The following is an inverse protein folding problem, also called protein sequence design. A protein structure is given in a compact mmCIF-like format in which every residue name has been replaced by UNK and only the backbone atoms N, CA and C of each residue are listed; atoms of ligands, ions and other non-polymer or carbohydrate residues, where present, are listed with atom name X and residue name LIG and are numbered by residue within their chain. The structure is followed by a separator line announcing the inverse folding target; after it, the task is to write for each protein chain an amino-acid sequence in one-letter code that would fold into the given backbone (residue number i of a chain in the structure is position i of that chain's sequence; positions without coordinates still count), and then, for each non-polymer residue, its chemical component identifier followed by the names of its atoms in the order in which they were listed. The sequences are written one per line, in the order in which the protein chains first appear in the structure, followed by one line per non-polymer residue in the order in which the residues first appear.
data_IF_009716156008
#
_entry.id   IF_009716156008
#
_cell.length_a   1.000
_cell.length_b   1.000
_cell.length_c   1.000
_cell.angle_alpha   90.00
_cell.angle_beta   90.00
_cell.angle_gamma   90.00
#
_symmetry.space_group_name_H-M   'P 1'
#
loop_
_entity.id
_entity.type
_entity.pdbx_description
1 polymer ?
#
# COMPACT_ATOMS: atom_id res chain seq x y z
N UNK A 1 21.56 1.46 -13.25
CA UNK A 1 20.55 2.59 -12.86
C UNK A 1 20.86 3.91 -13.24
N UNK A 2 20.35 5.27 -13.61
CA UNK A 2 20.76 6.65 -13.55
C UNK A 2 20.96 6.84 -11.95
N UNK A 3 22.10 7.94 -11.63
CA UNK A 3 22.03 8.39 -10.07
C UNK A 3 20.60 8.76 -9.96
N UNK A 4 19.84 7.77 -9.16
CA UNK A 4 18.74 7.75 -8.36
C UNK A 4 18.92 8.65 -7.17
N UNK A 5 17.93 10.21 -6.97
CA UNK A 5 18.56 10.32 -6.15
C UNK A 5 17.79 9.39 -4.85
N UNK A 6 17.95 9.06 -4.06
CA UNK A 6 17.63 8.17 -2.54
C UNK A 6 16.78 8.81 -2.12
N UNK A 7 15.91 10.24 -1.84
CA UNK A 7 15.53 10.69 -1.28
C UNK A 7 14.48 10.95 -1.94
N UNK A 8 14.23 11.24 -3.41
CA UNK A 8 13.16 11.16 -4.65
C UNK A 8 12.46 9.71 -4.36
N UNK A 9 13.85 8.48 -4.34
CA UNK A 9 13.37 7.34 -4.15
C UNK A 9 12.61 6.65 -3.08
N UNK A 10 12.95 7.10 -1.76
CA UNK A 10 12.52 7.06 -0.92
C UNK A 10 10.96 7.42 -0.39
N UNK A 11 10.99 9.11 -0.62
CA UNK A 11 9.42 9.52 -0.80
C UNK A 11 8.87 8.88 -2.10
N UNK A 12 8.76 8.27 -3.44
CA UNK A 12 8.50 8.03 -4.20
C UNK A 12 7.51 6.17 -4.04
N UNK A 13 8.40 5.57 -2.89
CA UNK A 13 7.86 4.66 -2.56
C UNK A 13 7.17 4.70 -1.00
N UNK A 14 6.90 5.50 -0.11
CA UNK A 14 6.54 6.38 0.74
C UNK A 14 5.21 6.60 0.40
N UNK A 15 5.17 7.49 -0.66
CA UNK A 15 3.59 7.97 -1.22
C UNK A 15 2.72 7.17 -1.91
N UNK A 16 3.25 6.49 -2.62
CA UNK A 16 2.62 5.47 -3.45
C UNK A 16 1.93 4.06 -2.49
N UNK A 17 3.06 3.77 -1.40
CA UNK A 17 2.29 2.76 -0.71
C UNK A 17 1.57 3.26 0.18
N UNK A 18 1.89 4.80 0.49
CA UNK A 18 0.22 5.36 1.51
C UNK A 18 -0.64 5.53 1.10
N UNK A 19 -1.13 5.68 -0.74
CA UNK A 19 -1.79 6.00 -1.54
C UNK A 19 -2.52 4.50 -1.54
N UNK A 20 -1.88 3.09 -1.78
CA UNK A 20 -2.18 1.80 -1.59
C UNK A 20 -2.94 1.65 -0.84
N UNK A 21 -2.70 1.60 0.44
CA UNK A 21 -3.07 1.13 1.80
C UNK A 21 -4.27 2.17 1.79
N UNK A 22 -4.39 3.57 1.62
CA UNK A 22 -5.37 4.27 2.00
C UNK A 22 -6.78 3.84 1.14
N UNK A 23 -6.59 3.49 -0.13
CA UNK A 23 -7.68 3.26 -1.10
C UNK A 23 -7.89 1.69 -0.60
N UNK A 24 -6.96 0.94 -0.72
CA UNK A 24 -7.17 -0.81 -0.02
C UNK A 24 -7.51 -0.97 0.84
N UNK A 25 -7.45 -0.33 2.07
CA UNK A 25 -8.26 -0.74 2.79
C UNK A 25 -9.39 0.39 3.00
N UNK A 26 -9.03 1.53 2.30
CA UNK A 26 -10.51 2.06 2.42
C UNK A 26 -11.47 1.58 1.44
N UNK A 27 -11.31 0.73 0.56
CA UNK A 27 -12.68 -0.58 -0.16
C UNK A 27 -12.86 -1.25 0.85
N UNK A 28 -11.98 -2.10 2.03
CA UNK A 28 -11.94 -2.64 3.22
C UNK A 28 -13.46 -2.20 3.57
N UNK A 29 -12.95 -0.99 4.66
CA UNK A 29 -13.58 -0.29 5.47
C UNK A 29 -14.96 -0.12 5.11
N UNK A 30 -15.32 0.63 3.65
CA UNK A 30 -16.36 0.65 2.75
C UNK A 30 -17.32 -0.29 3.10
N UNK A 31 -17.04 -1.87 2.33
CA UNK A 31 -17.56 -2.88 2.64
C UNK A 31 -18.18 -3.51 4.06
N UNK A 32 -17.23 -3.48 5.00
CA UNK A 32 -16.78 -3.98 6.39
C UNK A 32 -17.87 -3.33 7.57
N UNK A 33 -17.80 -1.81 7.47
CA UNK A 33 -18.34 -0.93 8.72
C UNK A 33 -19.64 -0.51 8.44
N UNK A 34 -20.48 -0.71 9.16
CA UNK A 34 -21.92 0.01 9.65
C UNK A 34 -21.68 1.25 9.31
N UNK A 35 -23.04 1.63 8.61
CA UNK A 35 -23.51 3.13 8.07
C UNK A 35 -22.62 3.56 6.89
N UNK A 36 -21.94 2.15 5.87
CA UNK A 36 -21.50 3.00 4.76
C UNK A 36 -22.22 2.98 3.93
N UNK A 37 -22.10 3.29 2.63
CA UNK A 37 -23.16 3.29 1.43
C UNK A 37 -22.99 2.11 0.63
N UNK A 38 -21.59 1.56 0.68
CA UNK A 38 -21.29 -0.06 0.28
C UNK A 38 -20.90 -1.06 1.47
N UNK A 39 -21.80 -0.82 2.57
CA UNK A 39 -21.97 -1.76 3.42
C UNK A 39 -22.75 -2.90 2.97
N UNK A 40 -21.77 -4.38 3.24
CA UNK A 40 -21.96 -5.47 2.49
C UNK A 40 -21.73 -5.79 1.37
N UNK A 41 -21.16 -4.63 0.31
CA UNK A 41 -20.75 -4.69 -1.15
C UNK A 41 -20.32 -5.89 -1.45
N UNK A 42 -19.41 -6.58 -0.36
CA UNK A 42 -19.15 -8.54 -0.81
C UNK A 42 -17.92 -8.35 -1.65
N UNK A 43 -17.39 -9.24 -2.15
CA UNK A 43 -15.97 -9.54 -2.46
C UNK A 43 -15.87 -8.98 -3.67
N UNK A 44 -16.70 -8.84 -4.56
CA UNK A 44 -16.14 -7.98 -6.06
C UNK A 44 -15.73 -6.54 -6.20
N UNK A 45 -16.55 -5.88 -4.89
CA UNK A 45 -16.47 -4.81 -4.60
C UNK A 45 -14.92 -4.49 -4.29
N UNK A 46 -14.47 -5.09 -3.21
CA UNK A 46 -13.23 -5.60 -2.77
C UNK A 46 -12.06 -5.95 -3.64
N UNK A 47 -12.46 -6.51 -4.60
CA UNK A 47 -11.22 -6.93 -5.96
C UNK A 47 -10.77 -5.91 -6.59
N UNK A 48 -12.23 -5.24 -6.98
CA UNK A 48 -11.73 -3.68 -7.83
C UNK A 48 -11.31 -2.80 -7.03
N UNK A 49 -11.49 -2.62 -6.02
CA UNK A 49 -11.28 -1.44 -4.90
C UNK A 49 -9.91 -1.62 -4.82
N UNK A 50 -9.21 -2.61 -4.44
CA UNK A 50 -7.68 -2.99 -4.32
C UNK A 50 -6.87 -2.95 -5.74
N UNK A 51 -7.42 -3.82 -6.61
CA UNK A 51 -7.16 -3.24 -8.04
C UNK A 51 -6.75 -1.74 -8.10
N UNK A 52 -7.55 -0.86 -8.28
CA UNK A 52 -7.56 0.33 -8.40
C UNK A 52 -6.77 1.25 -7.43
N UNK A 53 -6.82 0.73 -6.48
CA UNK A 53 -5.93 0.91 -5.25
C UNK A 53 -4.33 0.49 -5.76
N UNK A 54 -3.57 -0.21 -6.36
CA UNK A 54 -2.53 -0.92 -6.70
C UNK A 54 -2.27 -0.11 -8.13
N UNK A 55 -3.66 -0.03 -8.98
CA UNK A 55 -2.68 1.01 -9.86
C UNK A 55 -2.90 2.48 -9.33
N UNK A 56 -3.30 3.24 -8.80
CA UNK A 56 -3.22 4.39 -8.25
C UNK A 56 -1.93 4.75 -7.50
N UNK A 57 -1.59 3.70 -6.40
CA UNK A 57 0.17 3.77 -6.24
C UNK A 57 0.72 3.57 -7.22
N UNK A 58 0.65 2.66 -8.14
CA UNK A 58 2.09 2.90 -9.27
C UNK A 58 1.66 3.91 -9.77
N UNK A 59 1.16 4.91 -10.57
CA UNK A 59 1.65 5.64 -10.67
C UNK A 59 2.13 6.69 -10.00
N UNK A 60 1.43 7.16 -9.00
CA UNK A 60 2.42 8.06 -7.62
C UNK A 60 4.12 7.20 -7.09
N UNK A 61 4.31 5.88 -7.42
CA UNK A 61 5.56 5.97 -7.14
C UNK A 61 6.14 5.48 -8.54
N UNK A 62 5.80 6.19 -9.81
CA UNK A 62 6.32 6.00 -10.70
C UNK A 62 7.69 6.15 -11.17
N UNK A 63 8.32 7.47 -9.80
CA UNK A 63 9.64 7.87 -9.94
C UNK A 63 10.71 6.87 -9.52
N UNK A 64 10.30 5.86 -8.32
CA UNK A 64 10.92 4.67 -7.97
C UNK A 64 10.82 3.30 -8.69
N UNK A 65 10.32 3.26 -9.66
CA UNK A 65 9.93 2.16 -10.39
C UNK A 65 8.81 1.37 -10.04
N UNK A 66 8.11 2.35 -8.93
CA UNK A 66 6.77 1.50 -8.52
C UNK A 66 6.80 -0.24 -7.63
N UNK A 67 7.83 -0.34 -6.97
CA UNK A 67 7.92 -1.21 -6.37
C UNK A 67 6.96 -1.72 -5.58
N UNK A 68 6.54 -1.43 -4.43
CA UNK A 68 5.37 -1.02 -3.59
C UNK A 68 5.34 -1.99 -2.35
N UNK A 69 6.32 -2.96 -2.71
CA UNK A 69 5.98 -4.27 -1.70
C UNK A 69 7.32 -4.79 -1.66
N UNK A 70 7.46 -4.91 -0.25
CA UNK A 70 8.54 -5.49 0.26
C UNK A 70 9.01 -7.17 -0.72
N UNK A 71 8.06 -7.91 -1.18
CA UNK A 71 8.21 -8.71 -2.25
C UNK A 71 8.78 -9.21 -3.69
N UNK A 72 7.97 -7.90 -3.99
CA UNK A 72 8.72 -7.46 -5.00
C UNK A 72 9.92 -7.16 -4.57
N UNK A 73 10.32 -5.85 -4.05
CA UNK A 73 11.70 -5.67 -3.84
C UNK A 73 12.54 -6.65 -3.74
N UNK A 74 12.17 -7.96 -2.89
CA UNK A 74 13.21 -9.35 -2.64
C UNK A 74 13.57 -9.59 -3.91
N UNK A 75 12.59 -9.97 -4.60
CA UNK A 75 12.39 -10.13 -6.33
C UNK A 75 13.66 -9.88 -7.51
N UNK A 76 13.56 -8.44 -6.54
CA UNK A 76 14.41 -7.12 -7.78
C UNK A 76 15.78 -7.52 -7.14
N UNK A 77 15.65 -7.45 -6.20
CA UNK A 77 17.05 -7.91 -5.09
C UNK A 77 17.76 -9.00 -5.64
N UNK A 78 16.99 -9.95 -5.59
CA UNK A 78 17.53 -11.79 -6.20
C UNK A 78 17.80 -11.37 -7.42
N UNK A 79 17.09 -10.77 -8.65
CA UNK A 79 17.91 -10.61 -9.78
C UNK A 79 18.88 -10.04 -10.00
N UNK A 80 19.16 -8.67 -8.89
CA UNK A 80 20.72 -8.09 -8.64
C UNK A 80 21.97 -9.46 -8.35
N UNK A 81 21.21 -10.27 -7.29
CA UNK A 81 22.90 -11.17 -7.02
C UNK A 81 22.71 -11.73 -8.02
N UNK A 82 21.70 -12.42 -9.17
CA UNK A 82 21.90 -13.38 -10.08
C UNK A 82 22.62 -12.45 -11.04
N UNK A 83 22.38 -11.22 -11.56
CA UNK A 83 23.25 -10.39 -12.37
C UNK A 83 22.58 -8.70 -12.44
N UNK A 84 24.50 -8.58 -11.91
CA UNK A 84 24.83 -7.34 -11.26
C UNK A 84 23.72 -5.89 -11.81
N UNK A 85 23.50 -6.00 -13.59
CA UNK A 85 23.06 -5.02 -14.51
C UNK A 85 21.55 -5.08 -14.25
N UNK A 86 20.95 -6.00 -13.73
CA UNK A 86 19.44 -5.96 -13.35
C UNK A 86 19.16 -5.30 -11.93
N UNK A 87 17.75 -5.50 -11.63
CA UNK A 87 17.22 -5.29 -10.47
C UNK A 87 17.94 -4.13 -9.75
N UNK A 88 17.72 -4.58 -8.47
CA UNK A 88 18.18 -3.30 -7.66
C UNK A 88 19.16 -3.54 -6.42
N UNK A 89 20.26 -2.87 -6.30
CA UNK A 89 21.28 -3.46 -4.80
C UNK A 89 20.50 -3.48 -3.70
N UNK A 90 21.50 -3.87 -2.68
CA UNK A 90 20.79 -3.96 -1.29
C UNK A 90 20.55 -2.52 -0.25
N UNK A 91 21.27 -1.41 -0.98
CA UNK A 91 21.15 -0.23 -0.53
C UNK A 91 19.87 0.26 -0.56
N UNK A 92 19.56 0.35 -2.34
CA UNK A 92 17.90 0.25 -3.19
C UNK A 92 16.41 -0.52 -2.26
N UNK A 93 17.12 -1.65 -2.40
CA UNK A 93 15.69 -2.90 -1.21
C UNK A 93 15.03 -2.24 -0.03
N UNK A 94 16.78 -1.99 1.07
CA UNK A 94 16.48 -1.27 2.31
C UNK A 94 15.43 -0.13 2.07
N UNK A 95 16.24 0.90 1.30
CA UNK A 95 15.56 1.99 1.41
C UNK A 95 13.96 1.98 0.92
N UNK A 96 13.79 1.24 0.15
CA UNK A 96 12.23 1.00 -0.25
C UNK A 96 11.26 -0.13 0.72
N UNK A 97 12.16 -0.72 1.05
CA UNK A 97 11.20 -1.17 2.43
C UNK A 97 10.58 -0.50 3.60
N UNK A 98 11.67 0.14 4.00
CA UNK A 98 11.51 1.21 4.83
C UNK A 98 10.65 2.28 4.58
N UNK A 99 10.81 2.72 3.70
CA UNK A 99 9.73 3.71 2.60
C UNK A 99 8.44 3.14 2.97
N UNK A 100 8.26 1.74 1.90
CA UNK A 100 6.96 1.05 2.22
C UNK A 100 6.33 0.75 3.56
N UNK A 101 7.02 0.12 4.47
CA UNK A 101 6.41 0.07 5.93
C UNK A 101 6.06 1.21 6.00
N UNK A 102 6.60 2.16 6.49
CA UNK A 102 6.18 3.95 6.82
C UNK A 102 4.95 3.97 5.96
N UNK A 103 4.93 4.36 4.81
CA UNK A 103 4.04 4.97 3.66
C UNK A 103 2.55 3.97 4.09
N UNK A 104 2.49 2.30 4.37
CA UNK A 104 1.58 1.34 4.88
C UNK A 104 1.13 2.43 6.45
N UNK A 105 1.81 2.35 6.92
CA UNK A 105 1.09 2.46 8.14
C UNK A 105 0.62 4.14 8.20
N UNK A 106 1.12 5.50 7.65
CA UNK A 106 0.39 6.72 7.15
C UNK A 106 -1.02 6.20 6.26
N UNK A 107 -0.77 5.05 5.42
CA UNK A 107 -1.80 4.66 4.17
C UNK A 107 -3.57 4.58 5.64
N UNK A 108 -2.60 3.19 5.88
CA UNK A 108 -4.07 2.74 6.83
C UNK A 108 -4.28 4.18 8.05
N UNK A 109 -3.98 4.72 8.79
CA UNK A 109 -3.89 5.62 9.71
C UNK A 109 -4.81 6.63 8.76
N UNK A 110 -4.55 7.33 8.16
CA UNK A 110 -5.52 7.55 6.93
C UNK A 110 -6.70 7.78 6.70
N UNK A 111 -6.75 6.45 6.26
CA UNK A 111 -8.34 5.67 6.32
C UNK A 111 -9.03 5.09 7.42
N UNK A 112 -7.99 5.24 8.84
CA UNK A 112 -9.21 5.02 9.78
C UNK A 112 -9.36 6.17 10.28
N UNK A 113 -8.49 7.25 9.73
CA UNK A 113 -9.24 8.78 10.18
C UNK A 113 -10.56 9.23 9.01
N UNK A 114 -10.45 8.68 7.57
CA UNK A 114 -11.26 9.19 6.83
C UNK A 114 -12.68 8.22 7.57
N UNK A 115 -12.59 7.01 8.30
CA UNK A 115 -13.50 5.92 8.32
C UNK A 115 -14.01 6.29 9.67
N UNK A 116 -13.72 7.43 10.72
CA UNK A 116 -12.94 7.08 12.19
C UNK A 116 -14.90 7.00 13.17
N UNK A 117 -15.70 7.73 12.20
CA UNK A 117 -16.93 7.32 12.75
C UNK A 117 -17.90 5.93 12.21
N UNK A 118 -17.41 5.70 11.58
CA UNK A 118 -18.31 3.94 10.88
C UNK A 118 -17.18 3.16 11.84
N UNK A 119 -15.97 3.12 11.95
CA UNK A 119 -15.32 2.61 13.30
C UNK A 119 -15.90 2.61 14.56
N UNK A 120 -15.84 3.72 14.94
CA UNK A 120 -16.85 3.97 16.73
C UNK A 120 -18.18 3.29 16.63
N UNK A 121 -18.79 3.34 15.28
CA UNK A 121 -20.02 2.90 15.22
C UNK A 121 -19.78 1.10 15.00
N UNK A 122 -19.52 0.87 14.73
CA UNK A 122 -18.75 -0.63 14.58
C UNK A 122 -18.97 -1.41 15.00
N UNK A 123 -19.98 -2.35 15.74
CA UNK A 123 -20.19 -3.25 16.91
C UNK A 123 -18.95 -4.41 16.82
N UNK A 124 -19.02 -4.88 15.72
CA UNK A 124 -17.83 -6.34 15.84
C UNK A 124 -16.50 -5.79 15.66
N UNK A 125 -15.64 -5.90 16.34
CA UNK A 125 -14.35 -5.82 16.60
C UNK A 125 -13.61 -6.66 15.36
N UNK A 126 -13.98 -7.86 15.08
CA UNK A 126 -13.18 -8.39 13.95
C UNK A 126 -13.69 -7.98 12.49
N UNK A 127 -14.59 -7.12 12.23
CA UNK A 127 -15.01 -5.77 11.14
C UNK A 127 -13.94 -5.09 11.15
N UNK A 128 -13.64 -4.35 12.64
CA UNK A 128 -12.68 -3.19 12.54
C UNK A 128 -11.03 -4.27 12.12
N UNK A 129 -10.67 -5.53 12.61
CA UNK A 129 -9.67 -5.64 12.60
C UNK A 129 -9.16 -5.93 11.12
N UNK A 130 -10.58 -6.87 9.89
CA UNK A 130 -10.43 -6.82 8.81
C UNK A 130 -10.15 -5.88 7.88
N UNK A 131 -10.31 -4.75 8.37
CA UNK A 131 -9.70 -3.68 7.71
C UNK A 131 -8.44 -3.41 7.22
N UNK A 132 -7.73 -3.83 8.75
CA UNK A 132 -6.18 -3.81 8.26
C UNK A 132 -5.39 -4.86 7.98
N UNK A 133 -6.11 -6.06 8.20
CA UNK A 133 -5.19 -7.43 8.15
C UNK A 133 -6.00 -8.66 6.95
N UNK A 134 -6.12 -8.40 6.03
CA UNK A 134 -6.64 -8.83 5.27
C UNK A 134 -5.23 -10.03 4.32
#
# INVERSE_FOLDING_TARGET
MPDVNMGLYFLSELVGTAMLLLLGCGVVANVALVKNKGFNGGFLMVNWGWGLAVFAGVLVSAYSGAILNPAVGIGLFVQHLLDPAKGIDFPHYAVATGAELLGAIIGAVLCWLAYKQHFDEEPEPANKLGVFST
#
